data_IF_050922488314
#
_entry.id   IF_050922488314
#
_cell.length_a   1.000
_cell.length_b   1.000
_cell.length_c   1.000
_cell.angle_alpha   90.00
_cell.angle_beta   90.00
_cell.angle_gamma   90.00
#
_symmetry.space_group_name_H-M   'P 1'
#
loop_
_entity.id
_entity.type
_entity.pdbx_description
1 polymer ?
#
# COMPACT_ATOMS: atom_id res chain seq x y z
N UNK A 1 14.58 -33.20 -6.25
CA UNK A 1 12.84 -32.67 -5.83
C UNK A 1 12.47 -32.25 -4.41
N UNK A 2 13.49 -33.05 -3.49
CA UNK A 2 13.36 -32.45 -1.69
C UNK A 2 13.86 -31.34 -2.00
N UNK A 3 14.76 -30.30 -2.51
CA UNK A 3 15.31 -29.07 -2.85
C UNK A 3 14.02 -28.36 -3.32
N UNK A 4 13.31 -28.14 -4.30
CA UNK A 4 12.31 -27.36 -4.40
C UNK A 4 10.85 -27.82 -4.07
N UNK A 5 10.82 -28.46 -3.36
CA UNK A 5 9.50 -28.22 -2.25
C UNK A 5 9.76 -27.96 -1.06
N UNK A 6 11.01 -27.77 -0.14
CA UNK A 6 11.64 -26.88 1.14
C UNK A 6 11.83 -25.61 0.62
N UNK A 7 11.80 -25.11 -0.39
CA UNK A 7 11.89 -23.74 -1.16
C UNK A 7 10.37 -23.12 -1.19
N UNK A 8 9.51 -23.74 -1.79
CA UNK A 8 8.12 -23.47 -1.69
C UNK A 8 7.63 -23.19 -0.50
N UNK A 9 7.55 -24.14 0.39
CA UNK A 9 7.04 -24.06 1.75
C UNK A 9 7.97 -22.97 2.60
N UNK A 10 8.81 -22.59 2.15
CA UNK A 10 9.94 -21.58 3.15
C UNK A 10 9.28 -20.32 2.70
N UNK A 11 8.49 -20.03 1.33
CA UNK A 11 7.59 -18.68 0.66
C UNK A 11 6.55 -18.20 1.04
N UNK A 12 6.77 -17.32 1.82
CA UNK A 12 5.75 -16.72 2.50
C UNK A 12 4.61 -16.29 1.39
N UNK A 13 4.63 -16.25 0.33
CA UNK A 13 3.49 -16.00 -0.95
C UNK A 13 2.68 -17.18 -1.08
N UNK A 14 3.07 -18.53 -0.74
CA UNK A 14 2.55 -19.89 -0.99
C UNK A 14 1.83 -19.52 0.74
N UNK A 15 1.83 -19.60 1.83
CA UNK A 15 1.53 -19.22 3.04
C UNK A 15 0.36 -18.42 2.75
N UNK A 16 0.55 -17.27 1.70
CA UNK A 16 -0.75 -16.28 1.70
C UNK A 16 -1.65 -16.81 0.74
N UNK A 17 -1.27 -17.55 -0.39
CA UNK A 17 -2.66 -18.03 -1.25
C UNK A 17 -3.03 -19.12 -0.20
N UNK A 18 -2.44 -20.12 0.75
CA UNK A 18 -3.12 -20.90 1.36
C UNK A 18 -4.17 -20.32 2.08
N UNK A 19 -3.76 -19.23 3.05
CA UNK A 19 -4.31 -18.29 4.10
C UNK A 19 -6.07 -17.41 3.26
N UNK A 20 -5.63 -17.29 1.92
CA UNK A 20 -6.56 -17.19 1.12
C UNK A 20 -7.76 -18.06 0.65
N UNK A 21 -7.34 -19.15 0.19
CA UNK A 21 -8.05 -20.38 0.03
C UNK A 21 -8.68 -20.42 1.23
N UNK A 22 -8.14 -21.19 2.47
CA UNK A 22 -8.75 -21.34 4.05
C UNK A 22 -9.58 -20.32 3.91
N UNK A 23 -9.57 -18.80 3.71
CA UNK A 23 -10.72 -17.67 3.28
C UNK A 23 -11.83 -17.99 2.99
N UNK A 24 -11.49 -17.96 2.00
CA UNK A 24 -12.64 -18.32 0.63
C UNK A 24 -13.63 -19.29 1.61
N UNK A 25 -13.15 -20.61 2.56
CA UNK A 25 -13.47 -22.07 2.18
C UNK A 25 -14.64 -21.51 3.82
N UNK A 26 -13.88 -20.86 4.75
CA UNK A 26 -14.25 -20.48 5.95
C UNK A 26 -15.65 -19.14 5.74
N UNK A 27 -15.30 -18.15 4.97
CA UNK A 27 -16.71 -17.24 4.31
C UNK A 27 -17.42 -17.82 3.69
N UNK A 28 -17.48 -18.56 2.92
CA UNK A 28 -18.62 -19.52 1.93
C UNK A 28 -19.00 -20.54 2.91
N UNK A 29 -19.22 -21.67 3.87
CA UNK A 29 -19.43 -22.74 4.35
C UNK A 29 -19.64 -21.75 6.04
N UNK A 30 -18.92 -20.54 6.20
CA UNK A 30 -19.39 -20.17 7.75
C UNK A 30 -19.36 -18.91 7.35
N UNK A 31 -20.38 -17.89 7.11
CA UNK A 31 -20.58 -16.56 7.13
C UNK A 31 -20.51 -15.80 8.10
N UNK A 32 -21.06 -15.97 9.22
CA UNK A 32 -21.17 -15.41 9.87
C UNK A 32 -19.61 -15.37 10.89
N UNK A 33 -19.12 -16.09 10.64
CA UNK A 33 -17.37 -16.42 11.70
C UNK A 33 -16.86 -15.78 10.59
N UNK A 34 -16.95 -16.21 9.09
CA UNK A 34 -16.14 -14.89 8.22
C UNK A 34 -15.90 -13.17 8.17
N UNK A 35 -17.18 -13.07 8.62
CA UNK A 35 -17.65 -11.71 9.28
C UNK A 35 -16.72 -11.14 10.03
N UNK A 36 -16.98 -12.00 11.61
CA UNK A 36 -16.21 -11.85 12.90
C UNK A 36 -14.76 -12.07 12.25
N UNK A 37 -13.89 -12.67 11.36
CA UNK A 37 -12.75 -12.62 10.63
C UNK A 37 -12.36 -10.96 10.16
N UNK A 38 -12.73 -10.31 10.31
CA UNK A 38 -12.66 -8.92 9.67
C UNK A 38 -11.62 -8.06 10.33
N UNK A 39 -11.46 -8.62 11.59
CA UNK A 39 -10.62 -8.01 12.83
C UNK A 39 -9.21 -8.63 12.44
N UNK A 40 -9.07 -9.26 12.21
CA UNK A 40 -7.48 -10.14 11.95
C UNK A 40 -6.98 -9.70 10.19
N UNK A 41 -7.64 -9.00 9.75
CA UNK A 41 -7.30 -8.71 8.46
C UNK A 41 -6.95 -6.40 8.84
N UNK A 42 -8.19 -6.22 9.38
CA UNK A 42 -7.99 -4.80 9.89
C UNK A 42 -6.55 -4.74 10.60
N UNK A 43 -6.37 -5.59 12.03
CA UNK A 43 -5.24 -5.28 12.81
C UNK A 43 -3.97 -5.54 11.85
N UNK A 44 -3.92 -6.18 10.93
CA UNK A 44 -2.75 -6.63 10.03
C UNK A 44 -2.58 -5.72 8.71
N UNK A 45 -2.98 -4.80 8.86
CA UNK A 45 -3.08 -2.99 8.16
C UNK A 45 -3.21 -2.70 8.85
N UNK A 46 -3.44 -2.24 9.97
CA UNK A 46 -3.33 -1.00 11.16
C UNK A 46 -1.36 -1.26 11.28
N UNK A 47 -1.67 -2.40 11.62
CA UNK A 47 0.25 -2.57 11.66
C UNK A 47 1.21 -2.13 10.69
N UNK A 48 0.75 -2.19 9.80
CA UNK A 48 1.78 -2.44 8.78
C UNK A 48 1.63 -0.49 8.54
N UNK A 49 0.48 0.21 8.92
CA UNK A 49 0.45 1.55 8.73
C UNK A 49 1.53 1.62 9.56
N UNK A 50 1.56 1.42 10.75
CA UNK A 50 2.44 2.10 11.77
C UNK A 50 4.10 2.54 11.37
N UNK A 51 4.34 1.17 10.60
CA UNK A 51 5.66 1.51 9.53
C UNK A 51 5.99 2.37 8.57
N UNK A 52 4.76 2.87 7.78
CA UNK A 52 4.31 3.84 7.46
C UNK A 52 5.56 5.24 6.98
N UNK A 53 5.41 5.92 8.67
CA UNK A 53 5.69 7.06 8.70
C UNK A 53 6.97 6.74 8.99
N UNK A 54 7.76 5.58 9.99
CA UNK A 54 9.53 5.45 10.15
C UNK A 54 10.04 5.30 8.78
N UNK A 55 9.67 4.27 8.03
CA UNK A 55 9.60 4.22 6.24
C UNK A 55 10.36 5.82 5.38
N UNK A 56 9.15 6.20 5.43
CA UNK A 56 9.08 7.50 4.82
C UNK A 56 10.31 8.36 5.20
N UNK A 57 10.24 8.79 6.49
CA UNK A 57 11.37 9.25 6.82
C UNK A 57 12.81 8.56 6.66
N UNK A 58 13.06 7.67 7.07
CA UNK A 58 14.79 7.54 6.83
C UNK A 58 14.71 7.00 5.84
N UNK A 59 14.14 6.52 4.80
CA UNK A 59 14.30 6.75 3.72
C UNK A 59 14.77 8.21 2.71
N UNK A 60 13.73 9.11 3.10
CA UNK A 60 13.95 10.07 2.22
C UNK A 60 15.15 11.22 3.34
N UNK A 61 15.13 10.85 4.23
CA UNK A 61 16.50 11.95 5.07
C UNK A 61 17.53 10.59 4.66
N UNK A 62 17.92 9.57 4.50
CA UNK A 62 19.31 9.26 4.15
C UNK A 62 19.40 9.57 2.95
N UNK A 63 18.61 9.72 1.79
CA UNK A 63 18.42 9.82 0.20
C UNK A 63 19.25 11.09 -0.13
N UNK A 64 18.65 12.13 0.87
CA UNK A 64 19.07 13.47 0.48
C UNK A 64 20.26 13.47 1.62
N UNK A 65 20.59 12.87 2.69
CA UNK A 65 21.50 13.07 3.37
C UNK A 65 22.92 12.52 2.72
N UNK A 66 23.26 11.55 2.42
CA UNK A 66 23.58 10.49 1.60
C UNK A 66 24.52 11.06 0.25
N UNK A 67 23.68 12.02 -0.39
CA UNK A 67 23.89 12.42 -1.58
C UNK A 67 25.35 13.45 -1.36
N UNK A 68 25.78 14.27 -0.16
CA UNK A 68 26.56 15.35 0.17
C UNK A 68 26.43 16.71 -0.26
N UNK A 69 25.82 16.84 -1.80
CA UNK A 69 26.23 17.58 -2.71
C UNK A 69 24.43 18.14 -3.13
N UNK A 70 24.07 19.17 -2.22
CA UNK A 70 22.60 20.28 -2.39
C UNK A 70 22.41 20.69 -3.57
N UNK A 71 23.34 20.76 -4.36
CA UNK A 71 23.20 21.47 -5.80
C UNK A 71 22.49 20.16 -7.14
N UNK A 72 23.45 18.53 -6.68
CA UNK A 72 23.04 17.21 -6.83
C UNK A 72 21.73 16.88 -6.84
N UNK A 73 21.39 17.01 -5.65
CA UNK A 73 19.87 16.23 -4.73
C UNK A 73 19.17 17.99 -5.42
N UNK A 74 19.18 19.21 -5.69
CA UNK A 74 18.32 20.02 -6.09
C UNK A 74 18.26 19.56 -7.83
N UNK A 75 18.70 19.43 -8.51
CA UNK A 75 18.57 18.80 -9.97
C UNK A 75 18.00 17.47 -9.65
N UNK A 76 18.29 16.42 -9.17
CA UNK A 76 17.68 15.63 -9.01
C UNK A 76 16.35 15.53 -8.83
N UNK A 77 16.02 16.21 -7.83
CA UNK A 77 14.80 16.24 -7.38
C UNK A 77 13.77 16.92 -8.30
N UNK A 78 14.66 18.07 -9.02
CA UNK A 78 14.09 18.69 -10.33
C UNK A 78 13.47 17.84 -11.17
N UNK A 79 14.22 16.85 -11.88
CA UNK A 79 14.23 15.99 -12.83
C UNK A 79 13.40 14.71 -12.64
N UNK A 80 13.36 14.58 -11.50
CA UNK A 80 12.38 13.28 -10.18
C UNK A 80 11.08 13.75 -10.94
N UNK A 81 10.93 15.21 -9.92
CA UNK A 81 9.49 16.01 -10.23
C UNK A 81 8.64 15.75 -11.65
N UNK A 82 9.51 16.37 -12.40
CA UNK A 82 8.93 16.25 -13.96
C UNK A 82 9.09 14.80 -14.26
N UNK A 83 10.08 14.05 -14.43
CA UNK A 83 9.76 13.16 -14.90
C UNK A 83 8.70 11.85 -14.09
N UNK A 84 8.06 12.32 -12.61
CA UNK A 84 6.77 11.62 -11.89
C UNK A 84 5.65 11.97 -12.40
N UNK A 85 5.98 13.60 -12.48
CA UNK A 85 4.51 14.43 -13.30
C UNK A 85 3.89 13.88 -14.71
N UNK A 86 4.66 13.53 -15.53
CA UNK A 86 5.11 13.13 -16.71
C UNK A 86 4.22 11.49 -16.99
N UNK A 87 4.88 10.86 -16.18
CA UNK A 87 4.50 9.55 -16.26
C UNK A 87 3.72 9.41 -15.44
N UNK A 88 3.33 9.60 -14.34
CA UNK A 88 1.63 9.78 -13.51
C UNK A 88 0.72 10.13 -14.39
N UNK A 89 0.95 11.16 -15.00
CA UNK A 89 -0.34 11.75 -15.78
C UNK A 89 -0.44 10.47 -17.36
N UNK A 90 0.63 10.08 -17.72
CA UNK A 90 0.28 8.75 -18.78
C UNK A 90 -0.19 7.64 -18.09
N UNK A 91 0.36 7.28 -16.65
CA UNK A 91 -0.46 6.43 -16.19
C UNK A 91 -1.75 6.49 -15.94
N UNK A 92 -2.11 7.53 -15.45
CA UNK A 92 -3.53 8.09 -15.26
C UNK A 92 -4.48 7.95 -16.27
N UNK A 93 -4.41 8.36 -17.32
CA UNK A 93 -4.98 8.74 -19.00
C UNK A 93 -5.06 6.63 -19.40
N UNK A 94 -3.93 6.37 -19.31
CA UNK A 94 -3.96 4.64 -19.63
C UNK A 94 -5.27 4.25 -18.54
N UNK A 95 -5.26 4.00 -17.18
CA UNK A 95 -5.60 3.39 -16.05
C UNK A 95 -7.28 3.67 -16.24
N UNK A 96 -7.54 5.51 -16.82
CA UNK A 96 -8.82 5.68 -17.11
C UNK A 96 -9.47 4.73 -18.43
N UNK A 97 -8.22 5.11 -19.51
CA UNK A 97 -9.35 4.58 -20.81
C UNK A 97 -9.19 2.67 -20.82
N UNK A 98 -8.58 1.85 -19.70
CA UNK A 98 -8.44 0.14 -19.33
C UNK A 98 -10.12 0.47 -18.35
N UNK A 99 -10.26 1.21 -17.73
CA UNK A 99 -11.31 1.28 -16.92
C UNK A 99 -12.51 1.05 -17.83
N UNK A 100 -12.15 2.00 -18.87
CA UNK A 100 -13.65 2.93 -19.19
C UNK A 100 -13.70 1.27 -20.27
N UNK A 101 -12.65 0.80 -20.77
CA UNK A 101 -12.77 -0.14 -22.19
C UNK A 101 -13.27 -1.68 -21.64
N UNK A 102 -12.80 -1.87 -20.35
CA UNK A 102 -12.53 -3.13 -19.44
C UNK A 102 -14.29 -3.31 -18.51
N UNK A 103 -14.66 -1.84 -17.90
CA UNK A 103 -15.35 -1.40 -16.92
C UNK A 103 -15.86 -2.95 -15.64
N UNK A 104 -14.37 -2.94 -15.14
CA UNK A 104 -14.05 -3.98 -14.15
C UNK A 104 -15.21 -3.80 -12.56
N UNK A 105 -15.87 -2.69 -13.28
CA UNK A 105 -16.66 -2.60 -11.95
C UNK A 105 -18.15 -2.76 -12.08
N UNK A 106 -18.65 -2.91 -13.45
CA UNK A 106 -19.78 -3.30 -13.67
C UNK A 106 -20.59 -4.61 -13.28
N UNK A 107 -21.27 -4.70 -12.10
CA UNK A 107 -22.20 -5.40 -11.06
C UNK A 107 -23.70 -5.30 -11.53
N UNK A 108 -24.01 -6.31 -11.47
CA UNK A 108 -25.34 -6.31 -11.75
C UNK A 108 -26.22 -5.45 -10.64
N UNK A 109 -26.84 -4.65 -10.12
CA UNK A 109 -27.34 -3.79 -9.42
C UNK A 109 -28.31 -5.30 -8.78
N UNK A 110 -28.86 -6.09 -9.04
CA UNK A 110 -30.07 -6.66 -8.49
C UNK A 110 -28.90 -7.28 -6.81
N UNK A 111 -27.85 -7.40 -6.52
CA UNK A 111 -27.05 -7.90 -5.97
C UNK A 111 -26.38 -7.12 -4.73
N UNK A 112 -26.63 -5.45 -5.39
CA UNK A 112 -26.13 -4.61 -4.63
C UNK A 112 -26.95 -4.08 -3.06
N UNK A 113 -27.94 -5.33 -2.48
CA UNK A 113 -29.15 -4.94 -1.91
C UNK A 113 -28.00 -4.15 -0.38
N UNK A 114 -28.10 -3.37 0.00
CA UNK A 114 -27.54 -2.68 1.49
C UNK A 114 -26.24 -2.16 1.49
N UNK A 115 -25.60 -1.57 0.48
CA UNK A 115 -24.50 -0.91 0.10
C UNK A 115 -24.99 0.32 0.28
N UNK A 116 -24.40 0.81 1.25
CA UNK A 116 -25.13 2.55 1.60
C UNK A 116 -23.84 3.55 0.80
N UNK A 117 -24.35 3.86 -0.52
CA UNK A 117 -23.20 4.63 -0.71
C UNK A 117 -23.15 5.60 -0.19
N UNK A 118 -23.93 6.52 0.13
CA UNK A 118 -23.95 8.39 0.99
C UNK A 118 -22.56 8.42 1.41
N UNK A 119 -22.30 7.29 2.25
CA UNK A 119 -20.91 7.84 2.48
C UNK A 119 -19.31 8.01 1.60
N UNK A 120 -19.76 7.72 0.24
CA UNK A 120 -18.86 7.85 -0.68
C UNK A 120 -19.16 9.19 -1.38
N UNK A 121 -20.22 9.78 -1.48
CA UNK A 121 -20.85 10.95 -2.20
C UNK A 121 -21.23 12.16 -1.49
N UNK A 122 -20.94 12.14 0.01
CA UNK A 122 -20.91 13.23 0.83
C UNK A 122 -19.85 14.06 0.43
N UNK A 123 -18.80 13.38 0.01
CA UNK A 123 -17.29 13.82 0.04
C UNK A 123 -17.09 14.78 -1.06
N UNK A 124 -17.85 15.10 -1.86
CA UNK A 124 -17.61 15.73 -3.46
C UNK A 124 -17.85 17.12 -3.10
N UNK A 125 -18.30 17.95 -2.46
CA UNK A 125 -18.66 19.55 -1.76
C UNK A 125 -18.05 19.99 -1.25
N UNK A 126 -16.75 19.58 -0.56
CA UNK A 126 -16.16 20.43 0.32
C UNK A 126 -14.85 21.31 -0.37
N UNK A 127 -14.77 22.70 -0.23
CA UNK A 127 -13.65 23.51 -0.89
C UNK A 127 -12.57 22.46 -0.63
N UNK A 128 -11.44 22.59 -1.28
CA UNK A 128 -10.21 22.06 -1.22
C UNK A 128 -9.39 22.89 -0.06
N UNK A 129 -9.59 23.01 0.66
CA UNK A 129 -8.59 23.99 1.76
C UNK A 129 -7.02 23.00 1.82
N UNK A 130 -6.25 23.70 1.61
CA UNK A 130 -5.21 23.21 1.93
C UNK A 130 -4.04 23.47 2.96
N UNK A 131 -4.91 24.23 3.82
CA UNK A 131 -3.97 24.26 5.43
C UNK A 131 -4.42 22.63 6.03
N UNK A 132 -6.24 22.39 5.95
CA UNK A 132 -6.52 21.90 6.19
C UNK A 132 -6.59 20.38 5.88
N UNK A 133 -6.03 20.22 4.67
CA UNK A 133 -5.12 18.77 3.99
C UNK A 133 -3.85 18.27 4.60
N UNK A 134 -3.02 20.12 4.59
CA UNK A 134 -1.79 19.63 5.23
C UNK A 134 -1.59 19.10 6.37
N UNK A 135 -2.52 19.78 7.44
CA UNK A 135 -2.36 19.58 8.80
C UNK A 135 -3.25 17.91 9.26
N UNK A 136 -4.21 17.56 8.24
CA UNK A 136 -4.67 15.90 8.51
C UNK A 136 -4.06 15.07 7.83
N UNK A 137 -3.15 15.43 7.35
CA UNK A 137 -1.91 14.54 6.35
C UNK A 137 -0.92 14.60 7.09
N UNK A 138 -0.64 13.73 7.78
CA UNK A 138 0.11 12.91 8.71
C UNK A 138 1.95 12.47 7.18
N UNK A 139 1.45 12.06 6.45
CA UNK A 139 2.32 11.89 5.47
C UNK A 139 3.06 12.87 4.77
N UNK A 140 2.37 13.55 4.65
CA UNK A 140 3.19 14.59 4.05
C UNK A 140 3.78 15.69 5.03
N UNK A 141 3.20 15.76 5.99
CA UNK A 141 3.91 16.65 7.51
C UNK A 141 5.35 15.85 7.33
N UNK A 142 5.68 14.27 7.39
CA UNK A 142 6.20 13.71 7.44
C UNK A 142 7.42 13.97 6.89
N UNK A 143 7.06 13.96 5.36
CA UNK A 143 7.84 13.49 4.34
C UNK A 143 8.11 15.18 4.11
N UNK A 144 7.84 16.17 4.67
CA UNK A 144 8.18 17.70 4.49
C UNK A 144 8.95 17.76 5.58
N UNK A 145 8.72 17.39 6.72
CA UNK A 145 9.58 17.32 8.11
C UNK A 145 11.33 16.46 7.67
N UNK A 146 11.48 15.12 7.19
CA UNK A 146 12.35 14.51 6.47
C UNK A 146 13.11 15.53 5.25
N UNK A 147 12.87 15.77 4.72
CA UNK A 147 13.26 17.04 3.74
C UNK A 147 14.10 17.54 4.07
N UNK A 148 13.46 18.87 5.27
CA UNK A 148 13.78 19.67 6.07
C UNK A 148 15.30 19.57 6.72
N UNK A 149 15.34 18.55 7.68
CA UNK A 149 16.32 17.04 8.50
C UNK A 149 17.42 17.18 7.16
N UNK A 150 17.27 16.03 6.25
CA UNK A 150 17.67 15.49 5.54
C UNK A 150 19.03 16.42 5.07
N UNK A 151 18.54 17.88 4.32
CA UNK A 151 19.07 19.16 3.98
C UNK A 151 19.83 19.72 5.50
N UNK A 152 19.34 19.54 6.32
CA UNK A 152 19.96 20.43 8.01
C UNK A 152 21.15 19.77 7.93
N UNK A 153 20.65 18.35 7.78
CA UNK A 153 22.08 17.29 8.20
C UNK A 153 23.43 17.71 7.13
N UNK A 154 23.56 17.87 5.67
CA UNK A 154 23.51 17.79 4.94
C UNK A 154 25.08 19.14 5.53
N UNK A 155 24.29 19.72 6.03
CA UNK A 155 25.26 21.50 6.55
C UNK A 155 26.07 20.92 7.93
N UNK A 156 25.92 19.37 8.39
CA UNK A 156 26.34 19.33 9.46
C UNK A 156 27.88 18.83 9.54
N UNK A 157 28.39 19.43 10.70
CA UNK A 157 29.48 18.78 10.58
C UNK A 157 29.75 17.39 11.46
N UNK A 158 28.85 16.44 11.53
CA UNK A 158 28.62 15.40 12.11
C UNK A 158 28.05 14.65 11.19
N UNK A 159 27.45 15.14 9.97
CA UNK A 159 27.13 14.31 8.72
C UNK A 159 27.21 12.99 8.98
N UNK A 160 28.19 12.45 8.91
CA UNK A 160 28.50 10.90 8.39
C UNK A 160 28.25 9.95 10.13
N UNK A 161 28.17 10.60 11.01
CA UNK A 161 27.84 9.84 12.32
C UNK A 161 26.29 10.07 12.38
N UNK A 162 25.68 10.75 11.95
CA UNK A 162 24.46 11.18 12.10
C UNK A 162 23.78 10.05 10.75
N UNK A 163 24.34 10.19 9.35
CA UNK A 163 23.57 9.10 8.66
C UNK A 163 24.11 7.44 8.49
N UNK A 164 25.09 7.26 9.65
CA UNK A 164 25.08 5.75 9.93
C UNK A 164 24.52 5.45 11.56
N UNK A 165 24.30 6.36 11.72
CA UNK A 165 23.34 6.26 13.11
C UNK A 165 21.67 6.21 12.50
N UNK A 166 21.17 6.52 11.39
CA UNK A 166 20.07 6.58 10.60
C UNK A 166 19.98 5.76 9.68
N UNK A 167 20.93 4.81 9.18
CA UNK A 167 21.30 3.67 8.53
C UNK A 167 20.79 2.61 9.39
N UNK A 168 21.37 2.67 10.52
CA UNK A 168 21.34 1.42 11.43
C UNK A 168 19.68 1.49 11.95
N UNK A 169 19.07 2.65 12.24
CA UNK A 169 17.66 2.63 12.71
C UNK A 169 16.83 2.50 11.25
N UNK A 170 17.32 2.85 9.74
CA UNK A 170 16.40 2.25 8.74
C UNK A 170 16.61 0.81 8.63
N UNK A 171 17.69 -0.37 9.28
CA UNK A 171 17.59 -1.70 9.07
C UNK A 171 17.03 -1.71 9.82
N UNK A 172 17.06 -1.37 10.89
CA UNK A 172 16.13 -2.02 12.39
C UNK A 172 14.71 -1.87 12.14
N UNK A 173 13.65 -1.03 11.36
CA UNK A 173 12.65 -0.51 11.19
C UNK A 173 12.06 -1.89 10.03
N UNK A 174 13.41 -1.94 8.90
CA UNK A 174 12.78 -2.76 7.62
C UNK A 174 13.11 -4.47 8.08
N UNK A 175 14.17 -4.63 9.15
CA UNK A 175 13.76 -5.96 9.95
C UNK A 175 12.64 -6.15 10.59
N UNK A 176 12.10 -4.80 11.39
CA UNK A 176 11.14 -5.45 12.40
C UNK A 176 9.72 -5.19 11.09
N UNK A 177 9.76 -4.34 10.09
CA UNK A 177 8.80 -4.61 9.07
C UNK A 177 8.68 -6.01 8.61
N UNK A 178 9.38 -7.02 8.28
CA UNK A 178 10.09 -8.32 7.62
C UNK A 178 9.27 -9.05 8.51
N UNK A 179 9.40 -9.50 9.63
CA UNK A 179 8.95 -9.89 11.00
C UNK A 179 7.17 -9.67 10.60
N UNK A 180 7.26 -8.72 11.14
CA UNK A 180 5.80 -8.18 10.79
C UNK A 180 4.92 -8.87 9.34
N UNK A 181 5.45 -8.63 8.50
CA UNK A 181 4.99 -9.13 7.16
C UNK A 181 5.10 -10.93 7.13
N UNK A 182 5.62 -11.87 8.28
CA UNK A 182 5.49 -13.15 8.23
C UNK A 182 3.58 -12.97 9.03
N UNK A 183 2.95 -12.47 9.38
CA UNK A 183 1.96 -12.28 9.91
C UNK A 183 0.62 -11.64 8.20
N UNK A 184 1.50 -11.67 7.20
CA UNK A 184 0.53 -11.17 5.82
C UNK A 184 -0.51 -12.38 5.84
N UNK A 185 -0.10 -14.08 5.59
CA UNK A 185 -1.41 -14.77 5.79
C UNK A 185 -2.51 -14.81 6.63
N UNK A 186 -2.04 -14.97 7.97
CA UNK A 186 -3.23 -13.90 8.75
C UNK A 186 -4.02 -13.21 8.29
N UNK A 187 -3.34 -11.75 8.06
CA UNK A 187 -4.11 -10.83 7.74
C UNK A 187 -5.35 -10.94 6.45
N UNK A 188 -4.08 -12.19 5.42
CA UNK A 188 -5.23 -12.07 4.14
C UNK A 188 -6.53 -13.39 4.33
N UNK A 189 -6.06 -13.84 5.45
CA UNK A 189 -6.75 -15.39 5.75
C UNK A 189 -8.43 -14.16 6.52
N UNK A 190 -8.29 -13.10 7.25
CA UNK A 190 -8.93 -12.71 7.79
C UNK A 190 -10.18 -11.81 6.56
N UNK A 191 -9.26 -10.95 6.16
CA UNK A 191 -9.90 -10.30 5.10
C UNK A 191 -10.39 -11.09 3.99
N UNK A 192 -10.25 -12.13 3.58
CA UNK A 192 -11.03 -13.19 2.29
C UNK A 192 -11.94 -14.21 2.73
N UNK A 193 -11.93 -14.45 4.29
CA UNK A 193 -13.11 -14.77 4.90
C UNK A 193 -14.63 -13.73 5.37
N UNK A 194 -13.48 -12.55 5.53
CA UNK A 194 -14.87 -11.47 5.84
C UNK A 194 -15.97 -11.37 4.42
N UNK A 195 -14.71 -11.04 3.30
CA UNK A 195 -14.90 -10.34 2.28
C UNK A 195 -15.54 -11.35 1.54
N UNK A 196 -16.21 -12.62 1.26
CA UNK A 196 -16.77 -13.98 1.19
C UNK A 196 -18.13 -14.20 1.79
N UNK A 197 -17.86 -13.97 3.11
CA UNK A 197 -18.62 -14.20 3.96
C UNK A 197 -19.92 -13.09 4.43
N UNK A 198 -19.45 -12.00 3.89
CA UNK A 198 -20.61 -10.85 3.75
C UNK A 198 -20.94 -10.96 2.55
N UNK A 199 -20.29 -10.63 1.73
CA UNK A 199 -20.54 -10.55 0.18
C UNK A 199 -21.06 -11.62 -0.68
N UNK A 200 -20.53 -13.11 -0.13
CA UNK A 200 -20.47 -14.28 -1.05
C UNK A 200 -19.42 -14.79 -1.95
N UNK A 201 -19.36 -15.89 -2.55
CA UNK A 201 -18.48 -15.96 -3.68
C UNK A 201 -18.68 -15.26 -5.20
N UNK A 202 -20.04 -14.90 -4.98
CA UNK A 202 -19.77 -14.59 -6.88
C UNK A 202 -19.41 -12.73 -6.50
N UNK A 203 -18.75 -12.39 -5.49
CA UNK A 203 -18.06 -11.43 -5.71
C UNK A 203 -15.82 -11.33 -5.90
N UNK A 204 -16.38 -12.78 -5.85
CA UNK A 204 -14.88 -13.41 -6.51
C UNK A 204 -14.24 -13.25 -8.50
N UNK A 205 -15.35 -13.18 -9.18
CA UNK A 205 -15.65 -12.48 -10.48
C UNK A 205 -15.28 -11.38 -10.31
N UNK A 206 -16.13 -10.27 -10.09
CA UNK A 206 -15.57 -9.09 -10.04
C UNK A 206 -14.25 -8.46 -9.89
N UNK A 207 -13.66 -9.06 -8.61
CA UNK A 207 -12.27 -8.91 -8.09
C UNK A 207 -11.07 -9.61 -8.87
N UNK A 208 -11.15 -10.73 -9.59
CA UNK A 208 -10.79 -11.08 -10.51
C UNK A 208 -10.30 -10.59 -12.11
N UNK A 209 -11.54 -10.16 -12.08
CA UNK A 209 -11.76 -8.99 -13.22
C UNK A 209 -10.88 -7.54 -12.87
N UNK A 210 -11.25 -6.85 -12.27
CA UNK A 210 -10.89 -6.06 -11.73
C UNK A 210 -9.04 -5.93 -11.36
N UNK A 211 -8.28 -7.39 -10.78
CA UNK A 211 -6.82 -7.54 -10.87
C UNK A 211 -6.52 -7.71 -12.31
N UNK A 212 -7.32 -8.67 -13.44
CA UNK A 212 -6.39 -9.04 -14.44
C UNK A 212 -6.47 -7.60 -15.50
N UNK A 213 -8.07 -6.62 -14.61
CA UNK A 213 -7.53 -5.15 -15.53
C UNK A 213 -6.30 -4.26 -15.10
N UNK A 214 -6.22 -4.57 -13.41
CA UNK A 214 -4.69 -3.99 -13.32
C UNK A 214 -3.56 -4.56 -13.90
N UNK A 215 -3.55 -5.77 -13.85
CA UNK A 215 -2.60 -6.31 -14.49
C UNK A 215 -1.95 -6.49 -16.44
N UNK A 216 -3.48 -5.98 -16.59
CA UNK A 216 -3.19 -5.43 -18.24
C UNK A 216 -2.27 -4.10 -18.18
N UNK A 217 -2.96 -3.28 -17.44
CA UNK A 217 -2.51 -1.80 -17.44
C UNK A 217 -1.27 -1.42 -16.84
N UNK A 218 -1.14 -2.55 -16.34
CA UNK A 218 0.76 -2.64 -15.82
C UNK A 218 1.37 -2.81 -17.50
N UNK A 219 1.03 -3.83 -17.91
CA UNK A 219 1.71 -4.30 -19.28
C UNK A 219 1.65 -3.12 -20.18
N UNK A 220 0.21 -2.70 -20.46
CA UNK A 220 0.51 -1.65 -21.93
C UNK A 220 1.08 0.02 -20.92
N UNK A 221 1.62 -0.15 -20.21
CA UNK A 221 2.09 1.26 -19.59
C UNK A 221 3.75 0.88 -19.19
#
# INVERSE_FOLDING_TARGET
DRSMAVRIFSNLTFWVLIAILAGIIVGHYFPSTGVKMEVLGKRFVDLIKWFIPPIIFFTIVLGISGMGNLKKVGRIGVKALIYFEVVTTLALVIGIAMALLIEPGKIDKDNLHGLDASKYTQRTAEVFDWATFFFENTTLQILLASILIGILLNFSKHRRKAVNLLDKGSKLVFTALKYVMYLAPIGAFGGMAFTIGKFGLHTLVPLAKLMGTVYLTMFVF
#
